data_IF_312667671630
#
_entry.id   IF_312667671630
#
_cell.length_a   1.000
_cell.length_b   1.000
_cell.length_c   1.000
_cell.angle_alpha   90.00
_cell.angle_beta   90.00
_cell.angle_gamma   90.00
#
_symmetry.space_group_name_H-M   'P 1'
#
loop_
_entity.id
_entity.type
_entity.pdbx_description
1 polymer ?
#
# COMPACT_ATOMS: atom_id res chain seq x y z
N UNK A 1 -16.92 5.08 -23.48
CA UNK A 1 -16.20 3.62 -23.21
C UNK A 1 -15.52 3.29 -22.01
N UNK A 2 -15.68 2.39 -21.31
CA UNK A 2 -15.17 1.97 -20.45
C UNK A 2 -13.98 1.49 -20.47
N UNK A 3 -12.76 2.02 -19.33
CA UNK A 3 -11.32 1.32 -19.00
C UNK A 3 -11.84 0.11 -18.70
N UNK A 4 -10.88 -0.72 -19.99
CA UNK A 4 -10.45 -2.38 -19.72
C UNK A 4 -10.00 -2.57 -18.57
N UNK A 5 -10.27 -3.23 -17.58
CA UNK A 5 -9.53 -3.85 -16.32
C UNK A 5 -8.58 -4.38 -16.63
N UNK A 6 -7.32 -3.74 -16.43
CA UNK A 6 -6.10 -3.73 -16.26
C UNK A 6 -5.88 -4.79 -15.44
N UNK A 7 -5.70 -6.36 -16.16
CA UNK A 7 -4.77 -7.17 -15.50
C UNK A 7 -3.40 -6.78 -14.82
N UNK A 8 -3.15 -6.77 -13.43
CA UNK A 8 -1.62 -6.65 -12.94
C UNK A 8 -0.56 -7.37 -13.74
N UNK A 9 -1.05 -8.08 -13.96
CA UNK A 9 -0.06 -9.52 -14.99
C UNK A 9 0.16 -9.03 -16.00
N UNK A 10 -0.93 -8.24 -16.74
CA UNK A 10 -0.51 -7.82 -18.20
C UNK A 10 0.39 -6.37 -18.17
N UNK A 11 0.67 -5.86 -17.27
CA UNK A 11 1.03 -4.83 -17.31
C UNK A 11 2.24 -4.71 -18.52
N UNK A 12 1.75 -4.23 -19.98
CA UNK A 12 2.76 -4.38 -20.77
C UNK A 12 3.85 -3.77 -20.02
N UNK A 13 4.88 -4.68 -19.74
CA UNK A 13 6.38 -4.02 -19.52
C UNK A 13 7.19 -4.27 -20.72
N UNK A 14 6.40 -4.54 -21.92
CA UNK A 14 7.29 -3.84 -23.36
C UNK A 14 7.11 -2.55 -23.88
N UNK A 15 6.41 -1.53 -23.13
CA UNK A 15 5.66 -0.10 -23.62
C UNK A 15 6.08 0.80 -22.32
N UNK A 16 7.70 0.31 -21.41
CA UNK A 16 7.72 1.63 -21.17
C UNK A 16 7.95 3.14 -22.78
N UNK A 17 7.26 4.03 -22.61
CA UNK A 17 7.39 4.91 -24.04
C UNK A 17 8.45 5.61 -23.84
N UNK A 18 9.48 5.59 -24.60
CA UNK A 18 10.27 6.11 -24.45
C UNK A 18 10.13 7.36 -24.25
N UNK A 19 10.63 8.41 -23.47
CA UNK A 19 10.81 9.83 -23.17
C UNK A 19 9.81 10.22 -22.15
N UNK A 20 9.54 9.16 -21.04
CA UNK A 20 8.96 9.62 -19.66
C UNK A 20 9.99 10.26 -18.79
N UNK A 21 8.63 11.39 -17.78
CA UNK A 21 10.10 12.11 -16.71
C UNK A 21 9.24 10.32 -15.49
N UNK A 22 10.64 9.69 -15.16
CA UNK A 22 10.45 8.48 -14.64
C UNK A 22 10.55 8.81 -13.24
N UNK A 23 10.13 8.43 -12.54
CA UNK A 23 10.51 8.37 -11.23
C UNK A 23 10.85 6.89 -10.13
N UNK A 24 11.59 6.90 -9.66
CA UNK A 24 12.60 5.88 -8.85
C UNK A 24 12.72 5.18 -7.58
N UNK A 25 11.52 3.95 -7.18
CA UNK A 25 11.88 3.98 -6.21
C UNK A 25 10.95 2.76 -5.59
N UNK A 26 11.09 2.58 -3.96
CA UNK A 26 9.97 1.15 -4.09
C UNK A 26 8.46 1.43 -4.02
N UNK A 27 8.13 2.49 -3.77
CA UNK A 27 6.73 2.76 -3.32
C UNK A 27 6.04 2.45 -2.06
N UNK A 28 6.78 1.45 -1.20
CA UNK A 28 5.74 1.28 -0.24
C UNK A 28 4.79 1.83 0.55
N UNK A 29 4.06 1.87 0.50
CA UNK A 29 2.70 3.22 1.14
C UNK A 29 2.49 4.46 0.67
N UNK A 30 3.09 4.58 -0.65
CA UNK A 30 2.96 5.83 -1.65
C UNK A 30 2.37 7.18 -0.33
N UNK A 31 3.35 7.26 0.52
CA UNK A 31 2.52 8.43 1.34
C UNK A 31 3.27 9.61 0.85
N UNK A 32 2.92 10.47 2.01
CA UNK A 32 3.66 12.23 1.30
C UNK A 32 4.96 12.42 0.84
N UNK A 33 5.74 11.58 1.01
CA UNK A 33 6.89 12.19 0.57
C UNK A 33 7.02 11.11 -1.04
N UNK A 34 6.34 10.32 -0.90
CA UNK A 34 6.55 9.63 -2.44
C UNK A 34 5.18 10.87 -3.23
N UNK A 35 4.08 10.95 -2.68
CA UNK A 35 3.51 12.35 -3.72
C UNK A 35 3.74 13.49 -3.99
N UNK A 36 4.54 13.56 -3.06
CA UNK A 36 5.68 15.01 -3.12
C UNK A 36 6.91 14.60 -4.20
N UNK A 37 7.46 14.03 -4.53
CA UNK A 37 7.99 13.32 -5.57
C UNK A 37 7.70 13.56 -6.93
N UNK A 38 6.49 12.63 -6.72
CA UNK A 38 5.18 12.45 -8.14
C UNK A 38 4.67 13.84 -8.34
N UNK A 39 4.45 14.88 -7.81
CA UNK A 39 4.27 16.00 -7.45
C UNK A 39 5.37 16.94 -8.48
N UNK A 40 6.75 16.70 -7.85
CA UNK A 40 7.70 17.42 -8.55
C UNK A 40 7.84 16.70 -10.18
N UNK A 41 8.19 15.54 -10.14
CA UNK A 41 7.96 14.83 -11.82
C UNK A 41 6.93 15.43 -12.59
N UNK A 42 5.83 15.38 -12.14
CA UNK A 42 4.80 16.07 -12.82
C UNK A 42 4.96 17.72 -13.33
N UNK A 43 5.27 18.17 -12.17
CA UNK A 43 5.93 19.46 -12.76
C UNK A 43 6.84 19.72 -14.21
N UNK A 44 8.03 18.44 -14.07
CA UNK A 44 8.53 18.75 -15.32
C UNK A 44 8.22 18.04 -16.59
N UNK A 45 6.94 17.52 -16.25
CA UNK A 45 6.22 16.69 -17.12
C UNK A 45 5.49 17.76 -17.57
N UNK A 46 5.13 18.61 -16.96
CA UNK A 46 4.25 19.80 -17.52
C UNK A 46 4.77 20.64 -18.48
N UNK A 47 5.93 21.17 -18.59
CA UNK A 47 6.62 21.75 -18.76
C UNK A 47 7.13 20.82 -20.86
N UNK A 48 7.35 19.81 -20.31
CA UNK A 48 7.74 18.84 -21.82
C UNK A 48 6.81 18.21 -22.25
N UNK A 49 5.28 17.87 -21.63
CA UNK A 49 4.70 17.25 -22.44
C UNK A 49 4.90 15.62 -22.44
N UNK A 50 5.42 15.45 -21.07
CA UNK A 50 5.80 13.48 -21.06
C UNK A 50 5.26 13.18 -20.30
N UNK A 51 5.07 11.64 -20.43
CA UNK A 51 4.42 11.12 -19.71
C UNK A 51 4.70 10.46 -18.16
N UNK A 52 4.37 10.52 -17.04
CA UNK A 52 5.23 9.83 -15.83
C UNK A 52 5.04 8.61 -15.88
N UNK A 53 6.12 8.13 -15.58
CA UNK A 53 6.35 6.54 -15.26
C UNK A 53 7.06 6.35 -13.83
N UNK A 54 6.90 4.95 -13.20
CA UNK A 54 7.53 4.97 -12.51
C UNK A 54 8.10 3.47 -12.30
N UNK A 55 8.83 3.67 -11.85
CA UNK A 55 9.78 2.54 -12.07
C UNK A 55 10.30 1.79 -10.77
N UNK A 56 9.63 0.59 -10.42
CA UNK A 56 9.63 -0.01 -8.94
C UNK A 56 10.08 -1.69 -9.28
N UNK A 57 10.39 -2.52 -8.08
CA UNK A 57 11.28 -3.40 -7.49
C UNK A 57 9.82 -4.61 -7.13
N UNK A 58 10.15 -6.06 -8.13
CA UNK A 58 9.20 -6.74 -6.86
C UNK A 58 10.06 -8.25 -7.29
N UNK A 59 9.78 -9.10 -6.79
CA UNK A 59 9.66 -8.59 -5.12
C UNK A 59 10.73 -7.52 -4.40
N UNK A 60 9.85 -7.01 -3.52
CA UNK A 60 10.52 -5.85 -2.63
C UNK A 60 11.72 -6.59 -2.30
N UNK A 61 12.86 -5.24 -2.11
CA UNK A 61 14.52 -6.06 -2.08
C UNK A 61 14.65 -6.43 -0.87
N UNK A 62 13.48 -5.98 0.36
CA UNK A 62 13.45 -5.94 2.12
C UNK A 62 13.06 -7.69 1.71
N UNK A 63 12.56 -8.07 0.84
CA UNK A 63 12.12 -9.68 0.93
C UNK A 63 12.92 -10.51 0.41
N UNK A 64 13.58 -9.89 -0.69
CA UNK A 64 14.60 -10.94 -1.91
C UNK A 64 16.18 -11.15 -0.77
N UNK A 65 16.13 -10.11 0.49
CA UNK A 65 17.53 -10.44 0.82
C UNK A 65 17.44 -10.97 2.19
N UNK A 66 15.98 -11.46 2.52
CA UNK A 66 15.07 -11.62 3.70
C UNK A 66 14.60 -12.45 3.63
N UNK A 67 14.62 -13.84 2.73
CA UNK A 67 12.90 -14.05 2.37
C UNK A 67 12.11 -14.66 3.73
N UNK A 68 12.32 -14.71 4.90
CA UNK A 68 11.85 -15.14 6.17
C UNK A 68 11.63 -13.91 7.12
N UNK A 69 11.60 -12.67 6.18
CA UNK A 69 11.24 -11.66 7.06
C UNK A 69 9.72 -11.71 7.10
N UNK A 70 8.91 -11.21 8.27
CA UNK A 70 7.82 -11.45 8.29
C UNK A 70 6.65 -10.38 7.87
N UNK A 71 5.28 -10.77 7.45
CA UNK A 71 4.78 -9.67 6.42
C UNK A 71 4.83 -8.10 6.79
N UNK A 72 5.34 -7.39 6.18
CA UNK A 72 5.81 -5.97 6.58
C UNK A 72 5.50 -5.00 5.07
N UNK A 73 4.84 -5.66 4.06
CA UNK A 73 4.00 -4.62 3.12
C UNK A 73 2.93 -3.42 3.41
N UNK A 74 3.55 -2.22 3.04
CA UNK A 74 2.26 -0.89 3.54
C UNK A 74 1.27 -1.03 2.34
N UNK A 75 1.98 -1.37 1.17
CA UNK A 75 0.99 -1.70 -0.25
C UNK A 75 1.47 -2.76 -0.80
N UNK A 76 0.64 -4.01 -1.05
CA UNK A 76 1.25 -4.94 -1.86
C UNK A 76 0.85 -4.47 -3.39
N UNK A 77 1.65 -5.35 -4.10
CA UNK A 77 1.75 -4.68 -5.55
C UNK A 77 0.36 -3.73 -6.39
N UNK A 78 -0.80 -4.41 -6.11
CA UNK A 78 -2.27 -4.28 -6.77
C UNK A 78 -2.79 -2.96 -6.10
N UNK A 79 -2.34 -2.83 -4.99
CA UNK A 79 -2.81 -1.74 -4.09
C UNK A 79 -1.94 -0.72 -4.43
N UNK A 80 -0.38 -0.93 -4.70
CA UNK A 80 0.38 0.18 -5.06
C UNK A 80 0.04 0.81 -6.61
N UNK A 81 -0.04 -0.30 -7.51
CA UNK A 81 -0.63 0.25 -8.87
C UNK A 81 -2.01 1.15 -9.16
N UNK A 82 -2.68 0.72 -7.73
CA UNK A 82 -4.11 1.31 -8.14
C UNK A 82 -3.84 3.26 -7.68
N UNK A 83 -2.95 2.80 -6.52
CA UNK A 83 -3.09 4.15 -5.93
C UNK A 83 -1.88 5.31 -6.88
N UNK A 84 -1.18 4.81 -7.83
CA UNK A 84 -0.40 5.30 -8.29
C UNK A 84 -0.77 6.63 -9.81
N UNK A 85 -2.04 4.87 -10.35
CA UNK A 85 -2.85 5.39 -11.53
C UNK A 85 -3.63 6.38 -11.01
N UNK A 86 -4.18 6.34 -9.81
CA UNK A 86 -4.93 7.29 -9.25
C UNK A 86 -4.19 9.10 -8.94
N UNK A 87 -2.78 8.56 -8.60
CA UNK A 87 -2.06 9.83 -9.06
C UNK A 87 -1.72 10.26 -10.48
N UNK A 88 -2.08 9.67 -11.12
CA UNK A 88 -2.09 9.72 -12.83
C UNK A 88 -0.89 9.51 -13.15
N UNK A 89 0.01 8.62 -12.56
CA UNK A 89 1.35 7.83 -13.06
C UNK A 89 0.76 6.80 -14.45
N UNK A 90 1.34 7.24 -15.23
CA UNK A 90 0.64 6.65 -16.37
C UNK A 90 1.25 5.31 -17.42
N UNK A 91 2.94 5.17 -16.78
CA UNK A 91 3.53 3.64 -17.01
C UNK A 91 3.97 3.44 -15.62
N UNK A 92 3.57 1.80 -15.56
CA UNK A 92 4.31 1.12 -14.40
C UNK A 92 5.80 0.53 -14.76
N UNK A 93 6.88 0.74 -14.81
CA UNK A 93 7.86 -0.42 -15.01
C UNK A 93 8.75 -1.19 -13.48
N UNK A 94 7.32 -2.51 -13.39
CA UNK A 94 8.04 -3.54 -12.79
C UNK A 94 9.51 -3.80 -12.84
N UNK A 95 10.32 -3.96 -12.11
CA UNK A 95 11.85 -4.39 -12.17
C UNK A 95 11.89 -5.73 -11.33
N UNK A 96 12.28 -6.65 -12.06
CA UNK A 96 12.12 -7.78 -11.11
C UNK A 96 13.40 -7.92 -10.47
N UNK A 97 13.12 -7.95 -8.85
CA UNK A 97 14.50 -8.10 -8.15
C UNK A 97 15.13 -9.36 -8.06
N UNK A 98 15.69 -9.88 -8.80
CA UNK A 98 16.80 -10.94 -8.53
C UNK A 98 18.07 -10.80 -8.23
N UNK A 99 18.82 -11.67 -8.58
CA UNK A 99 19.96 -11.93 -8.22
C UNK A 99 20.83 -11.45 -8.85
N UNK A 100 20.69 -11.01 -10.29
CA UNK A 100 21.30 -10.58 -11.33
C UNK A 100 21.24 -8.71 -11.08
N UNK A 101 19.79 -8.51 -10.68
CA UNK A 101 20.00 -6.89 -10.29
C UNK A 101 20.75 -6.52 -8.57
N UNK A 102 20.15 -7.71 -8.15
CA UNK A 102 20.80 -7.20 -6.42
C UNK A 102 22.84 -6.91 -6.32
N UNK A 103 23.26 -7.85 -8.16
CA UNK A 103 24.64 -8.04 -7.85
C UNK A 103 25.38 -6.71 -8.85
N UNK A 104 24.39 -6.26 -9.49
CA UNK A 104 24.52 -5.42 -10.52
C UNK A 104 25.05 -3.85 -10.00
N UNK A 105 26.25 -3.88 -10.88
CA UNK A 105 27.16 -2.62 -10.40
C UNK A 105 26.10 -1.50 -10.57
N UNK A 106 26.66 -0.76 -9.69
CA UNK A 106 26.10 1.11 -9.94
C UNK A 106 26.39 2.00 -11.55
N UNK A 107 27.71 1.47 -11.78
CA UNK A 107 27.53 2.00 -13.14
C UNK A 107 26.82 1.08 -14.13
N UNK A 108 26.46 -0.18 -14.31
CA UNK A 108 26.13 -1.17 -15.30
C UNK A 108 24.64 -0.68 -14.96
N UNK A 109 23.68 -0.26 -13.81
CA UNK A 109 22.59 0.37 -13.29
C UNK A 109 22.13 1.50 -14.16
N UNK A 110 23.24 2.76 -14.14
CA UNK A 110 22.68 3.83 -14.54
C UNK A 110 22.89 3.36 -16.43
N UNK A 111 24.04 3.06 -17.04
CA UNK A 111 24.68 2.79 -18.27
C UNK A 111 23.74 1.50 -19.03
N UNK A 112 22.98 0.86 -18.21
CA UNK A 112 22.24 -0.64 -19.05
C UNK A 112 21.45 -0.43 -18.83
N UNK A 113 20.36 -0.66 -17.51
CA UNK A 113 19.06 -0.67 -16.95
C UNK A 113 18.18 1.10 -17.13
N UNK A 114 18.76 2.06 -16.83
CA UNK A 114 18.08 3.39 -17.26
C UNK A 114 18.68 3.90 -18.70
N UNK A 115 18.87 3.64 -19.30
CA UNK A 115 19.23 3.98 -20.25
C UNK A 115 18.75 2.93 -21.35
N UNK A 116 18.27 1.96 -20.94
CA UNK A 116 17.48 1.11 -22.14
C UNK A 116 16.02 1.56 -21.38
N UNK A 117 15.69 1.85 -19.89
CA UNK A 117 13.86 2.00 -20.00
C UNK A 117 13.86 3.72 -20.45
N UNK A 118 15.21 4.23 -21.13
CA UNK A 118 14.83 5.64 -22.43
C UNK A 118 14.09 6.84 -21.20
N UNK A 119 14.28 7.35 -20.31
CA UNK A 119 13.98 8.41 -19.72
C UNK A 119 14.35 9.06 -20.82
N UNK A 120 13.09 10.63 -20.06
CA UNK A 120 13.78 11.76 -20.56
C UNK A 120 14.26 12.54 -19.32
N UNK A 121 13.93 11.94 -18.21
CA UNK A 121 14.55 12.87 -16.74
C UNK A 121 13.98 11.88 -15.96
N UNK A 122 15.15 11.94 -14.97
CA UNK A 122 14.66 10.96 -13.90
C UNK A 122 14.66 11.60 -12.77
N UNK A 123 13.89 11.48 -11.70
CA UNK A 123 13.59 12.17 -10.49
C UNK A 123 13.33 10.70 -9.05
N UNK A 124 14.51 11.29 -8.03
CA UNK A 124 14.76 10.22 -7.59
C UNK A 124 14.86 11.31 -6.30
N UNK A 125 14.53 10.93 -5.16
CA UNK A 125 14.90 11.37 -3.51
C UNK A 125 16.68 11.03 -3.28
N UNK A 126 16.53 12.22 -2.31
CA UNK A 126 18.26 12.29 -1.73
C UNK A 126 18.75 11.27 -1.28
N UNK A 127 17.49 10.17 -1.11
CA UNK A 127 17.94 8.95 0.29
C UNK A 127 17.77 7.62 -0.70
N UNK A 128 18.27 7.99 -2.44
CA UNK A 128 18.34 6.76 -3.52
C UNK A 128 19.48 6.09 -3.66
N UNK A 129 19.37 4.85 -3.15
CA UNK A 129 20.63 4.57 -3.53
C UNK A 129 20.05 2.91 -4.66
N UNK A 130 21.55 3.14 -4.63
CA UNK A 130 20.94 1.39 -5.86
C UNK A 130 22.75 0.60 -6.30
N UNK A 131 22.29 -0.07 -6.95
CA UNK A 131 24.10 -0.87 -7.38
C UNK A 131 23.90 -2.05 -5.99
N UNK A 132 24.77 -2.97 -6.36
CA UNK A 132 25.30 -3.57 -5.73
C UNK A 132 25.92 -3.08 -4.30
N UNK A 133 25.22 -3.77 -3.16
CA UNK A 133 25.88 -2.82 -1.58
C UNK A 133 25.33 -1.52 -1.22
N UNK A 134 24.61 -1.18 -2.38
CA UNK A 134 24.46 0.41 -1.89
C UNK A 134 25.16 1.45 -2.31
N UNK A 135 26.28 0.66 -3.19
CA UNK A 135 27.38 1.77 -3.95
C UNK A 135 26.89 3.17 -4.79
N UNK A 136 25.50 2.90 -5.21
CA UNK A 136 25.25 4.21 -6.17
C UNK A 136 24.38 5.02 -5.03
N UNK A 137 24.52 6.21 -5.36
CA UNK A 137 23.85 7.21 -4.77
C UNK A 137 22.77 7.98 -5.51
N UNK A 138 21.82 8.99 -5.38
CA UNK A 138 21.24 10.10 -6.16
C UNK A 138 22.26 10.85 -6.51
N UNK A 139 23.19 11.70 -5.79
CA UNK A 139 24.05 12.49 -6.13
C UNK A 139 25.10 11.65 -7.24
N UNK A 140 25.52 10.55 -7.15
CA UNK A 140 26.20 9.94 -8.28
C UNK A 140 25.65 9.81 -9.67
N UNK A 141 24.10 9.61 -8.82
CA UNK A 141 23.44 9.68 -10.87
C UNK A 141 23.73 10.92 -11.38
N UNK A 142 23.15 11.99 -10.16
CA UNK A 142 23.44 13.54 -10.79
C UNK A 142 24.48 13.90 -11.55
N UNK A 143 25.74 13.48 -10.79
CA UNK A 143 27.09 13.75 -11.44
C UNK A 143 27.36 13.18 -12.51
N UNK A 144 27.38 12.00 -12.97
CA UNK A 144 26.89 11.41 -14.36
C UNK A 144 25.94 11.78 -15.29
N UNK A 145 25.21 12.75 -14.94
CA UNK A 145 23.83 13.01 -16.26
C UNK A 145 24.21 13.73 -17.42
N UNK A 146 25.97 14.71 -17.37
CA UNK A 146 26.10 15.11 -18.28
C UNK A 146 26.83 13.89 -19.69
N UNK A 147 26.88 12.64 -19.11
CA UNK A 147 27.17 11.51 -19.54
C UNK A 147 25.80 10.55 -20.01
N UNK A 148 24.63 10.87 -19.88
CA UNK A 148 23.48 10.06 -19.63
C UNK A 148 22.22 10.74 -20.89
N UNK A 149 22.05 10.25 -21.16
CA UNK A 149 20.95 10.47 -22.43
C UNK A 149 19.74 11.14 -21.93
N UNK A 150 19.80 11.21 -20.62
CA UNK A 150 18.75 11.67 -19.62
C UNK A 150 18.92 12.83 -18.23
N UNK A 151 17.81 13.74 -18.07
CA UNK A 151 17.85 14.46 -17.21
C UNK A 151 17.99 13.74 -16.22
N UNK A 152 18.87 14.50 -14.96
CA UNK A 152 18.36 13.88 -13.49
C UNK A 152 18.28 15.20 -12.28
N UNK A 153 17.01 14.87 -11.67
CA UNK A 153 16.52 15.66 -10.21
C UNK A 153 16.63 15.09 -9.11
N UNK A 154 17.20 15.44 -8.23
CA UNK A 154 17.10 15.15 -6.64
C UNK A 154 15.72 15.53 -6.23
N UNK A 155 15.35 15.12 -5.40
CA UNK A 155 14.37 15.68 -4.32
C UNK A 155 14.56 15.71 -3.03
N UNK A 156 14.70 16.63 -2.45
CA UNK A 156 14.88 16.97 -0.96
C UNK A 156 13.79 15.91 -0.20
N UNK A 157 14.01 15.15 0.69
CA UNK A 157 13.14 14.36 1.41
C UNK A 157 12.15 15.75 2.42
N UNK A 158 10.92 15.21 2.36
CA UNK A 158 9.99 15.92 2.96
C UNK A 158 9.71 15.45 4.54
N UNK A 159 9.49 16.54 5.51
CA UNK A 159 9.17 16.33 7.01
C UNK A 159 7.98 16.68 6.86
N UNK A 160 7.53 16.43 7.85
CA UNK A 160 6.17 16.56 9.01
C UNK A 160 6.61 18.01 9.68
N UNK A 161 5.17 18.29 10.41
CA UNK A 161 5.39 19.69 11.18
C UNK A 161 6.40 19.59 12.71
N UNK A 162 6.79 18.20 12.62
CA UNK A 162 7.69 17.70 13.88
C UNK A 162 9.21 17.94 13.49
N UNK A 163 9.28 17.97 12.04
CA UNK A 163 10.81 17.99 10.84
C UNK A 163 10.85 16.08 11.12
N UNK A 164 9.93 15.58 11.27
CA UNK A 164 10.53 14.41 10.99
C UNK A 164 9.80 13.31 9.26
N UNK A 165 10.66 12.94 9.35
CA UNK A 165 11.16 12.93 7.61
C UNK A 165 9.63 11.76 7.43
N UNK A 166 9.05 11.83 6.08
CA UNK A 166 8.03 10.97 5.44
C UNK A 166 8.98 9.41 5.58
N UNK A 167 8.32 8.74 5.97
CA UNK A 167 9.28 7.38 5.75
C UNK A 167 8.14 5.82 5.89
N UNK A 168 8.39 4.90 4.98
CA UNK A 168 7.26 3.95 5.55
C UNK A 168 7.60 3.42 6.86
N UNK A 169 8.84 3.23 7.01
CA UNK A 169 9.30 2.73 8.16
C UNK A 169 8.51 3.28 9.89
N UNK A 170 8.88 4.44 9.38
CA UNK A 170 7.96 5.10 10.85
C UNK A 170 5.99 5.28 10.53
N UNK A 171 5.34 4.47 9.27
CA UNK A 171 4.46 4.39 9.18
C UNK A 171 3.93 2.65 9.52
N UNK A 172 4.88 1.70 9.21
CA UNK A 172 4.65 0.54 9.40
C UNK A 172 4.64 0.35 11.21
N UNK A 173 5.77 1.23 11.83
CA UNK A 173 5.81 1.86 13.34
C UNK A 173 4.12 2.12 13.96
N UNK A 174 4.13 3.16 13.53
CA UNK A 174 2.54 3.67 14.25
C UNK A 174 1.06 2.03 13.45
N UNK A 175 1.26 1.83 12.58
CA UNK A 175 0.19 0.60 12.23
C UNK A 175 0.28 -0.23 13.15
N UNK A 176 1.51 -0.58 13.96
CA UNK A 176 2.08 -2.00 14.20
C UNK A 176 1.79 -1.81 16.18
N UNK A 177 1.63 -0.20 15.91
CA UNK A 177 1.42 0.39 17.51
C UNK A 177 -0.06 0.53 17.49
N UNK A 178 -1.20 0.09 16.56
CA UNK A 178 -2.42 0.81 16.58
C UNK A 178 -3.16 2.17 16.16
N UNK A 179 -1.76 2.73 16.19
CA UNK A 179 -1.89 4.64 15.88
C UNK A 179 -2.46 5.00 14.62
N UNK A 180 -3.24 4.32 14.28
CA UNK A 180 -3.99 3.79 12.21
C UNK A 180 -4.20 5.54 12.23
N UNK A 181 -4.41 6.43 13.00
CA UNK A 181 -4.91 7.85 12.65
C UNK A 181 -3.34 8.55 12.26
N UNK A 182 -2.15 8.19 13.04
CA UNK A 182 -1.19 8.77 12.50
C UNK A 182 -0.43 8.31 11.69
N UNK A 183 -0.59 7.09 11.00
CA UNK A 183 -0.30 6.35 9.61
C UNK A 183 -0.82 7.19 8.67
N UNK A 184 -2.14 7.20 8.76
CA UNK A 184 -3.19 7.53 7.90
C UNK A 184 -2.38 9.08 7.18
N UNK A 185 -2.56 9.97 9.08
CA UNK A 185 -1.99 11.30 8.56
C UNK A 185 -0.85 11.06 7.14
N UNK A 186 0.35 10.75 7.77
CA UNK A 186 1.72 10.07 7.38
C UNK A 186 1.24 9.81 5.42
N UNK A 187 0.12 8.77 5.45
CA UNK A 187 -0.09 8.29 3.98
C UNK A 187 -0.23 9.37 3.75
N UNK A 188 -1.08 10.09 3.63
CA UNK A 188 -2.22 11.10 3.32
C UNK A 188 -3.06 10.18 2.49
N UNK A 189 -3.36 9.38 2.68
CA UNK A 189 -5.04 8.22 2.29
C UNK A 189 -5.09 7.31 3.72
N UNK A 190 -6.25 6.67 3.78
CA UNK A 190 -6.58 5.91 4.52
C UNK A 190 -6.29 4.71 4.56
N UNK A 191 -5.03 4.33 5.31
CA UNK A 191 -4.54 2.91 4.97
C UNK A 191 -5.80 2.06 4.84
N UNK A 192 -5.40 0.76 3.33
CA UNK A 192 -6.65 -0.04 3.57
C UNK A 192 -5.60 -1.72 3.24
N UNK A 193 -6.62 -2.86 3.87
CA UNK A 193 -6.07 -4.20 3.46
C UNK A 193 -7.13 -4.33 2.24
N UNK A 194 -6.80 -5.49 1.34
CA UNK A 194 -7.48 -5.94 0.08
C UNK A 194 -7.45 -7.53 0.20
N UNK A 195 -8.61 -7.61 -0.16
CA UNK A 195 -8.47 -9.72 -0.57
C UNK A 195 -9.91 -10.08 -0.56
N UNK A 196 -9.36 -11.59 -0.75
CA UNK A 196 -10.82 -12.16 -1.13
C UNK A 196 -11.44 -12.19 0.00
N UNK A 197 -13.10 -11.88 0.09
CA UNK A 197 -13.85 -12.75 1.47
C UNK A 197 -13.61 -14.04 1.22
N UNK A 198 -13.35 -15.01 2.50
CA UNK A 198 -13.19 -16.26 3.04
C UNK A 198 -14.43 -17.15 3.65
N UNK A 199 -14.66 -18.39 3.67
CA UNK A 199 -15.36 -18.47 4.71
C UNK A 199 -14.79 -18.46 6.16
N UNK A 200 -15.56 -18.04 6.82
CA UNK A 200 -15.16 -17.66 8.72
C UNK A 200 -16.48 -19.37 9.12
N UNK A 201 -16.01 -18.89 11.07
CA UNK A 201 -16.77 -20.24 11.44
C UNK A 201 -17.97 -19.81 11.47
N UNK A 202 -18.99 -18.79 11.10
CA UNK A 202 -20.06 -18.58 11.06
C UNK A 202 -20.68 -18.22 12.35
N UNK A 203 -19.82 -18.02 13.46
CA UNK A 203 -20.45 -17.88 14.65
C UNK A 203 -21.21 -16.62 14.91
N UNK A 204 -20.49 -15.26 14.28
CA UNK A 204 -20.96 -13.64 14.48
C UNK A 204 -22.26 -13.97 13.92
N UNK A 205 -22.91 -14.87 12.41
CA UNK A 205 -24.27 -14.76 12.32
C UNK A 205 -24.77 -15.54 13.22
N UNK A 206 -24.59 -16.46 14.02
CA UNK A 206 -25.75 -16.77 15.13
C UNK A 206 -25.59 -16.22 16.30
N UNK A 207 -24.89 -15.10 16.28
CA UNK A 207 -25.19 -13.99 17.29
C UNK A 207 -25.39 -12.84 16.63
N UNK A 208 -26.25 -12.30 15.62
CA UNK A 208 -26.89 -11.34 15.03
C UNK A 208 -25.49 -10.93 14.79
N UNK A 209 -24.39 -10.65 13.99
CA UNK A 209 -23.27 -9.86 13.92
C UNK A 209 -22.61 -10.69 12.70
N UNK A 210 -23.10 -10.88 11.62
CA UNK A 210 -22.65 -11.78 10.36
C UNK A 210 -21.31 -10.98 9.93
N UNK A 211 -19.97 -11.64 9.91
CA UNK A 211 -18.99 -11.18 9.74
C UNK A 211 -18.22 -11.73 8.32
N UNK A 212 -17.71 -10.44 7.40
CA UNK A 212 -17.15 -11.02 6.14
C UNK A 212 -15.49 -11.14 6.81
N UNK A 213 -14.71 -11.82 6.37
CA UNK A 213 -13.46 -12.69 6.70
C UNK A 213 -12.59 -12.28 5.32
N UNK A 214 -11.17 -12.45 6.04
CA UNK A 214 -9.75 -12.29 4.67
C UNK A 214 -9.10 -12.11 5.71
N UNK A 215 -7.58 -12.61 4.99
CA UNK A 215 -6.42 -13.11 5.22
C UNK A 215 -5.91 -11.77 5.24
N UNK A 216 -4.33 -11.35 6.01
CA UNK A 216 -3.68 -10.05 5.50
C UNK A 216 -3.03 -10.46 4.33
N UNK A 217 -2.50 -11.70 4.31
CA UNK A 217 -1.55 -12.13 2.93
C UNK A 217 -0.56 -11.30 3.78
N UNK A 218 0.31 -10.55 2.96
CA UNK A 218 1.75 -9.87 2.94
C UNK A 218 1.75 -8.07 3.71
N UNK A 219 0.67 -8.04 3.97
CA UNK A 219 0.03 -6.90 4.91
C UNK A 219 0.56 -7.08 6.02
N UNK A 220 1.70 -5.64 6.29
CA UNK A 220 2.05 -5.49 7.69
C UNK A 220 1.14 -6.04 8.69
N UNK A 221 1.32 -6.80 9.68
CA UNK A 221 0.39 -6.66 11.03
C UNK A 221 0.07 -5.69 11.71
N UNK A 222 -1.33 -5.20 11.61
CA UNK A 222 -1.34 -3.64 12.57
C UNK A 222 -1.64 -4.47 14.07
N UNK A 223 -1.49 -3.68 14.97
CA UNK A 223 -1.92 -4.06 16.50
C UNK A 223 -2.97 -5.08 16.54
N UNK A 224 -3.20 -6.42 17.06
CA UNK A 224 -4.34 -7.00 16.97
C UNK A 224 -5.70 -6.49 18.43
N UNK A 225 -6.69 -6.42 17.43
CA UNK A 225 -8.08 -5.72 18.10
C UNK A 225 -8.75 -5.38 17.55
N UNK A 226 -10.04 -4.50 17.93
CA UNK A 226 -11.21 -4.22 17.48
C UNK A 226 -10.69 -2.32 16.73
N UNK A 227 -11.40 -2.69 15.53
CA UNK A 227 -11.02 -1.35 14.61
C UNK A 227 -12.31 -0.37 14.18
N UNK A 228 -12.51 0.56 13.76
CA UNK A 228 -13.61 1.15 13.57
C UNK A 228 -13.15 1.32 11.90
N UNK A 229 -13.90 0.67 10.94
CA UNK A 229 -13.45 0.51 9.53
C UNK A 229 -14.58 1.06 8.49
N UNK A 230 -13.54 1.37 7.14
CA UNK A 230 -14.96 1.34 6.41
C UNK A 230 -14.52 0.01 4.93
N UNK A 231 -15.81 -0.08 4.58
CA UNK A 231 -15.54 -1.33 3.64
C UNK A 231 -16.32 -0.97 2.38
N UNK A 232 -15.46 -1.58 1.11
CA UNK A 232 -16.08 -1.51 -0.08
C UNK A 232 -15.81 -2.76 -0.57
N UNK A 233 -16.49 -3.06 -1.43
CA UNK A 233 -16.94 -4.68 -2.22
C UNK A 233 -16.97 -4.17 -3.53
N UNK A 234 -15.74 -4.74 -4.12
CA UNK A 234 -15.81 -4.56 -5.52
C UNK A 234 -16.96 -5.66 -6.08
N UNK A 235 -17.49 -4.59 -6.68
CA UNK A 235 -18.49 -4.96 -7.55
C UNK A 235 -17.60 -4.72 -9.23
N UNK A 236 -18.27 -5.75 -10.22
CA UNK A 236 -17.30 -5.69 -11.53
C UNK A 236 -17.57 -4.21 -12.23
N UNK A 237 -18.90 -2.97 -11.77
CA UNK A 237 -18.92 -2.08 -12.98
C UNK A 237 -19.40 -0.87 -11.49
N UNK A 238 -19.00 -1.26 -10.67
CA UNK A 238 -18.98 0.55 -10.12
C UNK A 238 -17.52 1.22 -9.60
N UNK A 239 -17.29 2.02 -9.91
CA UNK A 239 -16.36 3.31 -9.72
C UNK A 239 -17.16 4.63 -9.95
N UNK A 240 -16.95 5.13 -7.98
CA UNK A 240 -15.99 4.94 -7.20
C UNK A 240 -16.76 4.18 -6.56
N UNK A 241 -16.24 3.63 -6.06
CA UNK A 241 -16.01 2.22 -4.68
C UNK A 241 -17.17 2.74 -3.83
N UNK A 242 -18.26 2.54 -3.69
CA UNK A 242 -19.26 2.81 -2.20
C UNK A 242 -18.82 1.71 -1.13
N UNK A 243 -18.57 2.97 -0.19
CA UNK A 243 -17.96 2.64 1.15
C UNK A 243 -18.78 2.27 2.20
N UNK A 244 -18.98 1.24 2.99
CA UNK A 244 -20.12 1.05 3.98
C UNK A 244 -19.31 1.16 5.21
N UNK A 245 -19.92 2.15 6.36
CA UNK A 245 -19.39 2.49 7.68
C UNK A 245 -19.56 0.63 8.18
N UNK A 246 -18.32 0.01 9.06
CA UNK A 246 -18.50 -1.12 9.58
C UNK A 246 -17.22 -1.27 10.51
N UNK A 247 -17.09 -2.68 11.97
CA UNK A 247 -16.61 -2.34 12.85
C UNK A 247 -15.56 -3.77 12.40
N UNK A 248 -14.23 -4.33 12.65
CA UNK A 248 -13.73 -5.34 12.27
C UNK A 248 -12.71 -5.98 13.39
N UNK A 249 -12.41 -6.86 13.26
CA UNK A 249 -11.37 -7.46 14.61
C UNK A 249 -10.56 -7.94 13.53
N UNK A 250 -9.03 -7.57 14.18
CA UNK A 250 -8.17 -8.45 13.45
C UNK A 250 -7.03 -8.69 14.87
N UNK A 251 -6.97 -10.52 14.42
CA UNK A 251 -6.20 -11.31 15.24
C UNK A 251 -6.18 -12.35 14.35
N UNK A 252 -5.82 -13.58 15.72
CA UNK A 252 -4.98 -15.07 15.27
C UNK A 252 -6.33 -15.41 15.64
N UNK A 253 -7.27 -16.76 15.33
CA UNK A 253 -7.64 -17.42 15.25
C UNK A 253 -7.27 -18.86 15.32
N UNK A 254 -7.35 -19.10 16.21
CA UNK A 254 -6.59 -21.25 17.15
C UNK A 254 -6.99 -22.10 16.03
N UNK A 255 -8.11 -22.05 15.73
CA UNK A 255 -8.72 -22.52 14.65
C UNK A 255 -8.33 -22.71 13.45
N UNK A 256 -7.68 -21.89 12.92
CA UNK A 256 -7.63 -21.84 11.64
C UNK A 256 -6.15 -22.49 11.55
N UNK A 257 -5.83 -23.33 10.70
CA UNK A 257 -4.56 -24.39 10.58
C UNK A 257 -3.47 -23.68 10.25
N UNK A 258 -3.25 -22.27 9.92
CA UNK A 258 -2.30 -21.40 9.35
C UNK A 258 -1.42 -20.76 10.57
N UNK A 259 -2.38 -20.44 11.83
CA UNK A 259 -2.09 -19.43 12.86
C UNK A 259 -2.05 -17.78 11.99
N UNK A 260 -2.96 -17.60 10.51
CA UNK A 260 -2.31 -16.70 9.93
C UNK A 260 -3.76 -15.58 10.17
N UNK A 261 -3.42 -14.28 10.96
CA UNK A 261 -4.08 -13.32 11.06
C UNK A 261 -5.33 -13.24 10.28
N UNK A 262 -6.78 -13.14 10.55
CA UNK A 262 -8.16 -12.94 9.82
C UNK A 262 -8.14 -11.14 10.36
N UNK A 263 -8.99 -10.42 9.86
CA UNK A 263 -10.15 -8.93 9.03
C UNK A 263 -11.34 -9.62 9.11
N UNK A 264 -12.00 -9.73 10.58
CA UNK A 264 -13.43 -10.30 10.55
C UNK A 264 -14.49 -9.03 10.41
N UNK A 265 -15.04 -8.36 9.39
CA UNK A 265 -15.45 -6.94 9.15
C UNK A 265 -16.75 -7.64 9.20
N UNK A 266 -17.69 -6.57 10.44
CA UNK A 266 -19.11 -6.39 10.47
C UNK A 266 -19.69 -5.16 10.17
N UNK A 267 -20.73 -5.30 8.77
CA UNK A 267 -20.84 -4.19 8.30
C UNK A 267 -22.13 -3.76 8.30
N UNK A 268 -22.18 -2.69 9.10
CA UNK A 268 -23.53 -2.13 9.14
C UNK A 268 -24.40 -1.84 8.22
N UNK A 269 -25.85 -2.00 8.58
CA UNK A 269 -26.91 -2.88 7.62
C UNK A 269 -26.77 -2.75 6.40
N UNK A 270 -26.28 -3.55 6.44
CA UNK A 270 -25.57 -4.52 5.16
C UNK A 270 -25.95 -5.76 4.97
N UNK A 271 -26.52 -6.45 3.93
CA UNK A 271 -26.99 -7.57 4.01
C UNK A 271 -27.02 -7.94 2.07
N UNK A 272 -25.92 -8.70 1.97
CA UNK A 272 -25.27 -9.74 0.97
C UNK A 272 -24.77 -10.90 1.03
N UNK A 273 -24.45 -11.78 -0.05
CA UNK A 273 -23.46 -12.76 0.10
C UNK A 273 -21.79 -12.30 -0.55
N UNK A 274 -21.50 -12.52 0.07
CA UNK A 274 -19.78 -11.88 0.10
C UNK A 274 -18.69 -13.08 -0.45
N UNK A 275 -19.32 -13.82 -0.15
CA UNK A 275 -18.04 -14.83 -0.38
C UNK A 275 -17.66 -15.42 -2.12
N UNK A 276 -15.98 -15.02 -2.02
CA UNK A 276 -15.64 -15.24 -2.88
C UNK A 276 -15.08 -13.39 -3.83
N UNK A 277 -15.74 -12.60 -3.28
CA UNK A 277 -15.72 -10.72 -4.07
C UNK A 277 -15.37 -10.52 -2.94
N UNK A 278 -13.90 -9.58 -3.64
CA UNK A 278 -13.08 -8.49 -3.31
C UNK A 278 -13.60 -7.74 -2.50
N UNK A 279 -12.86 -7.56 -1.31
CA UNK A 279 -13.04 -6.40 -0.30
C UNK A 279 -12.13 -5.64 0.26
N UNK A 280 -12.05 -4.49 0.29
CA UNK A 280 -11.09 -3.82 1.11
C UNK A 280 -11.78 -3.10 2.15
N UNK A 281 -11.25 -3.02 3.25
CA UNK A 281 -10.85 -2.72 4.50
C UNK A 281 -10.30 -1.34 4.76
N UNK A 282 -10.99 -0.27 4.96
CA UNK A 282 -9.71 1.43 5.56
C UNK A 282 -9.91 1.02 6.80
N UNK A 283 -9.11 1.23 7.55
CA UNK A 283 -8.80 1.31 8.47
C UNK A 283 -8.91 3.04 9.42
N UNK A 284 -9.52 3.07 10.14
CA UNK A 284 -9.96 4.32 10.41
C UNK A 284 -9.17 4.67 12.28
N UNK A 285 -9.85 3.80 12.91
CA UNK A 285 -9.21 4.18 14.29
C UNK A 285 -8.86 2.82 14.87
N UNK A 286 -8.41 2.48 15.66
CA UNK A 286 -8.39 1.93 16.48
C UNK A 286 -8.80 1.95 17.62
N UNK A 287 -10.16 1.03 18.05
CA UNK A 287 -10.98 1.23 19.39
C UNK A 287 -10.44 0.68 20.77
N UNK A 288 -10.11 -0.75 20.15
CA UNK A 288 -9.21 -1.35 21.73
C UNK A 288 -8.61 -2.83 21.60
N UNK A 289 -7.81 -3.10 22.68
CA UNK A 289 -7.11 -4.45 22.28
C UNK A 289 -8.18 -5.30 22.30
N UNK A 290 -7.75 -6.52 21.47
CA UNK A 290 -8.36 -7.91 22.16
C UNK A 290 -8.56 -7.98 23.82
N UNK A 291 -9.93 -8.62 24.15
CA UNK A 291 -10.24 -9.05 25.48
C UNK A 291 -10.74 -10.41 25.51
N UNK A 292 -10.28 -11.31 26.42
CA UNK A 292 -10.78 -12.80 26.70
C UNK A 292 -12.54 -12.30 27.43
N UNK A 293 -13.26 -13.18 27.02
CA UNK A 293 -14.68 -12.56 27.28
C UNK A 293 -15.08 -14.53 27.63
N UNK A 294 -15.63 -14.22 28.81
CA UNK A 294 -15.67 -15.99 29.45
C UNK A 294 -17.15 -16.45 28.76
N UNK A 295 -17.96 -15.33 29.02
CA UNK A 295 -19.52 -15.70 28.77
C UNK A 295 -19.67 -15.08 27.33
N UNK A 296 -20.74 -15.77 26.28
CA UNK A 296 -21.39 -15.62 24.91
C UNK A 296 -22.20 -14.00 25.48
N UNK A 297 -23.16 -14.02 26.55
CA UNK A 297 -23.74 -12.96 27.01
C UNK A 297 -22.86 -11.72 27.18
N UNK A 298 -21.22 -12.01 27.66
CA UNK A 298 -20.59 -10.63 27.80
C UNK A 298 -19.79 -9.88 25.82
N UNK A 299 -20.03 -11.44 25.66
CA UNK A 299 -19.37 -11.28 23.82
C UNK A 299 -20.57 -10.29 23.30
N UNK A 300 -21.77 -10.84 23.30
CA UNK A 300 -22.71 -9.47 22.46
C UNK A 300 -22.79 -8.08 23.06
N UNK A 301 -22.27 -8.25 24.47
CA UNK A 301 -23.02 -7.04 25.12
C UNK A 301 -21.32 -5.83 24.56
N UNK A 302 -20.16 -6.52 24.72
CA UNK A 302 -19.08 -6.23 24.01
C UNK A 302 -18.93 -5.55 22.75
N UNK A 303 -19.43 -6.53 21.45
CA UNK A 303 -19.69 -6.21 20.51
C UNK A 303 -20.96 -5.08 20.06
N UNK A 304 -22.18 -5.02 20.83
CA UNK A 304 -22.83 -4.07 20.57
C UNK A 304 -22.28 -2.53 21.35
N UNK A 305 -20.93 -2.69 22.06
CA UNK A 305 -20.28 -1.63 22.70
C UNK A 305 -19.10 -1.07 21.38
N UNK A 306 -18.28 -1.90 21.29
CA UNK A 306 -17.68 -1.57 19.50
C UNK A 306 -18.53 -1.12 18.86
N UNK A 307 -19.18 -1.70 17.96
CA UNK A 307 -20.52 -1.44 17.12
C UNK A 307 -21.29 -0.10 17.51
N UNK A 308 -21.42 0.82 18.34
CA UNK A 308 -21.73 1.79 18.87
C UNK A 308 -20.42 2.69 19.21
N UNK A 309 -19.09 2.51 19.51
CA UNK A 309 -17.89 3.31 19.55
C UNK A 309 -17.51 3.53 17.74
N UNK A 310 -17.40 2.38 16.88
CA UNK A 310 -17.04 2.26 15.99
C UNK A 310 -18.27 3.23 14.66
N UNK A 311 -19.48 4.02 14.77
CA UNK A 311 -20.08 4.41 14.30
C UNK A 311 -19.64 5.79 14.91
N UNK A 312 -19.82 5.89 15.91
CA UNK A 312 -19.21 7.51 16.84
C UNK A 312 -17.58 7.59 16.45
N UNK A 313 -17.08 6.77 16.14
CA UNK A 313 -15.34 7.29 15.05
C UNK A 313 -15.75 7.90 14.28
N UNK A 314 -16.29 6.85 13.05
CA UNK A 314 -16.66 7.27 11.54
C UNK A 314 -17.43 8.31 11.34
N UNK A 315 -18.45 9.24 12.03
CA UNK A 315 -18.59 10.18 12.06
C UNK A 315 -18.23 11.39 12.42
N UNK A 316 -17.32 11.27 13.00
CA UNK A 316 -16.11 12.08 13.47
C UNK A 316 -15.21 12.57 12.36
N UNK A 317 -14.67 11.53 11.58
CA UNK A 317 -14.06 11.29 10.04
C UNK A 317 -14.65 11.49 8.89
N UNK A 318 -15.64 12.44 8.86
CA UNK A 318 -16.12 12.73 7.36
C UNK A 318 -15.48 13.08 6.65
#
# INVERSE_FOLDING_TARGET
MAPEKRDPSKSNLSAVRENSVMVIGNFDGVHKGHRALLKAARLISGDTEKPISVMTFEPHPAKFFNPDIKPFRLTPLDIKTRILDDLGVEYLMLSTFDENLSEMTADVFMRKMLVNANPSHIVVGENFYFGKGKEGTAQMLQDHSDELPFDVSIFKSLSDDNNDVYSSTRIREYIQAGDIQKANNLLGWKWEIEGTVIEGDKRGRQLGFPTANMTLGEYIRPAFGVYAVRVAISSDDVTPAKWYPAVANIGIRPMYPSNEPLVEAYIFDFSADLYGKEMRVQLVKHLRDEAKLDTEQELIKQIRQDCENARSALEQTK
#
